data_IF_790552732673
#
_entry.id   IF_790552732673
#
_cell.length_a   1.000
_cell.length_b   1.000
_cell.length_c   1.000
_cell.angle_alpha   90.00
_cell.angle_beta   90.00
_cell.angle_gamma   90.00
#
_symmetry.space_group_name_H-M   'P 1'
#
loop_
_entity.id
_entity.type
_entity.pdbx_description
1 polymer ?
#
# COMPACT_ATOMS: atom_id res chain seq x y z
N UNK A 1 -23.24 14.44 73.60
CA UNK A 1 -22.60 15.22 72.85
C UNK A 1 -21.07 14.09 72.06
N UNK A 2 -21.75 14.21 70.59
CA UNK A 2 -20.99 13.58 69.45
C UNK A 2 -20.73 13.58 68.27
N UNK A 3 -20.97 14.68 67.97
CA UNK A 3 -21.39 15.59 66.44
C UNK A 3 -20.39 15.83 65.62
N UNK A 4 -19.37 16.39 66.45
CA UNK A 4 -18.51 17.24 65.51
C UNK A 4 -16.93 16.89 64.92
N UNK A 5 -17.09 15.51 65.40
CA UNK A 5 -15.69 14.46 64.30
C UNK A 5 -16.30 13.75 62.78
N UNK A 6 -17.40 13.59 62.67
CA UNK A 6 -18.07 12.71 61.32
C UNK A 6 -18.19 13.92 60.54
N UNK A 7 -18.58 15.07 60.69
CA UNK A 7 -18.85 16.66 59.85
C UNK A 7 -17.48 17.10 59.29
N UNK A 8 -16.11 16.29 59.87
CA UNK A 8 -14.80 16.89 59.46
C UNK A 8 -14.85 15.86 58.64
N UNK A 9 -14.69 14.44 59.26
CA UNK A 9 -14.25 12.97 58.06
C UNK A 9 -14.69 13.37 56.99
N UNK A 10 -16.34 14.02 56.69
CA UNK A 10 -16.86 14.23 55.42
C UNK A 10 -16.37 14.84 54.51
N UNK A 11 -15.70 16.05 55.45
CA UNK A 11 -15.65 17.33 54.80
C UNK A 11 -13.56 17.26 53.91
N UNK A 12 -13.41 16.41 54.44
CA UNK A 12 -11.30 15.75 54.15
C UNK A 12 -12.41 15.08 53.02
N UNK A 13 -13.03 13.89 52.78
CA UNK A 13 -13.29 13.20 51.66
C UNK A 13 -13.78 13.96 50.93
N UNK A 14 -14.86 14.68 51.03
CA UNK A 14 -15.01 15.64 49.66
C UNK A 14 -13.65 16.35 48.83
N UNK A 15 -13.22 17.06 49.81
CA UNK A 15 -11.68 17.84 49.32
C UNK A 15 -10.84 16.74 48.60
N UNK A 16 -10.70 15.46 48.89
CA UNK A 16 -9.95 14.44 48.54
C UNK A 16 -10.40 13.94 47.20
N UNK A 17 -11.91 13.62 46.98
CA UNK A 17 -12.78 13.20 45.73
C UNK A 17 -12.29 14.89 44.26
N UNK A 18 -12.85 15.80 44.62
CA UNK A 18 -13.00 17.04 44.75
C UNK A 18 -11.24 17.10 43.36
N UNK A 19 -10.10 16.70 45.13
CA UNK A 19 -8.75 16.84 44.55
C UNK A 19 -9.10 16.08 42.98
N UNK A 20 -9.24 14.77 43.58
CA UNK A 20 -8.70 13.56 42.26
C UNK A 20 -9.71 14.08 40.91
N UNK A 21 -10.31 14.64 41.09
CA UNK A 21 -11.39 15.40 40.04
C UNK A 21 -10.55 16.15 39.34
N UNK A 22 -10.00 17.44 39.69
CA UNK A 22 -9.00 17.99 39.44
C UNK A 22 -7.30 17.55 38.56
N UNK A 23 -7.58 16.62 39.22
CA UNK A 23 -5.94 15.83 38.50
C UNK A 23 -6.41 14.98 37.52
N UNK A 24 -7.53 14.08 37.52
CA UNK A 24 -7.85 13.89 36.38
C UNK A 24 -8.04 14.37 34.85
N UNK A 25 -8.67 16.06 35.30
CA UNK A 25 -8.74 17.07 34.09
C UNK A 25 -7.66 17.36 33.59
N UNK A 26 -6.74 17.31 35.01
CA UNK A 26 -5.19 17.85 34.30
C UNK A 26 -4.30 17.18 33.54
N UNK A 27 -5.07 15.88 33.66
CA UNK A 27 -3.88 14.51 33.02
C UNK A 27 -4.42 14.59 31.63
N UNK A 28 -6.26 14.94 31.67
CA UNK A 28 -6.28 14.83 29.92
C UNK A 28 -6.27 16.20 29.13
N UNK A 29 -6.18 17.19 29.97
CA UNK A 29 -5.61 18.38 28.96
C UNK A 29 -4.04 18.07 28.25
N UNK A 30 -3.37 17.69 29.61
CA UNK A 30 -1.95 17.11 28.79
C UNK A 30 -1.78 16.03 28.07
N UNK A 31 -2.85 15.38 27.80
CA UNK A 31 -3.19 14.43 26.69
C UNK A 31 -3.50 15.02 25.54
N UNK A 32 -4.60 15.37 25.62
CA UNK A 32 -4.64 16.68 24.67
C UNK A 32 -3.42 17.22 23.88
N UNK A 33 -3.06 18.13 24.63
CA UNK A 33 -1.88 18.84 24.05
C UNK A 33 -0.62 18.57 23.27
N UNK A 34 -0.58 17.37 23.73
CA UNK A 34 0.68 16.03 22.88
C UNK A 34 0.12 15.83 21.70
N UNK A 35 -1.47 15.68 20.84
CA UNK A 35 -1.68 15.52 20.17
C UNK A 35 -2.42 16.59 18.95
N UNK A 36 -2.00 18.09 19.81
CA UNK A 36 -2.32 18.94 18.96
C UNK A 36 -0.80 19.46 18.17
N UNK A 37 -0.92 20.07 17.40
CA UNK A 37 0.61 20.51 16.14
C UNK A 37 1.29 21.55 17.40
N UNK A 38 2.38 21.25 17.27
CA UNK A 38 3.67 22.05 17.68
C UNK A 38 2.99 23.36 18.29
N UNK A 39 2.41 23.82 18.97
CA UNK A 39 2.13 25.24 19.59
C UNK A 39 3.73 25.56 20.14
N UNK A 40 4.00 26.52 19.02
CA UNK A 40 5.57 26.90 19.23
C UNK A 40 5.85 28.64 20.15
N UNK A 41 5.02 28.44 20.60
CA UNK A 41 4.57 29.69 21.76
C UNK A 41 4.79 29.58 23.18
N UNK A 42 5.87 30.11 23.59
CA UNK A 42 6.24 30.40 25.25
C UNK A 42 4.81 31.18 25.58
N UNK A 43 3.72 30.71 25.71
CA UNK A 43 2.51 31.36 26.19
C UNK A 43 1.54 30.19 26.61
N UNK A 44 1.03 29.38 27.39
CA UNK A 44 0.32 28.56 27.63
C UNK A 44 -1.32 29.40 27.49
N UNK A 45 -1.86 29.10 26.24
CA UNK A 45 -2.92 29.45 26.42
C UNK A 45 -4.32 29.39 27.30
N UNK A 46 -5.45 30.05 27.77
CA UNK A 46 -6.78 29.91 28.80
C UNK A 46 -6.58 28.06 28.86
N UNK A 47 -7.20 27.85 29.69
CA UNK A 47 -7.60 25.96 28.94
C UNK A 47 -8.87 26.19 28.19
N UNK A 48 -9.96 27.31 28.05
CA UNK A 48 -10.99 26.79 26.98
C UNK A 48 -10.21 27.15 25.50
N UNK A 49 -9.37 27.91 25.13
CA UNK A 49 -8.39 28.34 23.96
C UNK A 49 -8.05 27.24 23.65
N UNK A 50 -7.95 26.11 24.61
CA UNK A 50 -7.25 24.84 23.86
C UNK A 50 -8.32 24.09 23.42
N UNK A 51 -9.15 23.51 24.02
CA UNK A 51 -10.64 22.76 23.66
C UNK A 51 -10.87 23.40 22.21
N UNK A 52 -11.22 24.54 22.10
CA UNK A 52 -11.41 25.29 20.92
C UNK A 52 -10.26 25.20 19.43
N UNK A 53 -9.26 25.04 19.97
CA UNK A 53 -8.05 24.90 19.14
C UNK A 53 -8.24 23.32 18.72
N UNK A 54 -8.20 22.49 19.41
CA UNK A 54 -8.44 20.62 19.36
C UNK A 54 -9.88 20.95 18.26
N UNK A 55 -10.97 21.44 18.94
CA UNK A 55 -11.86 21.41 18.17
C UNK A 55 -11.60 21.57 16.17
N UNK A 56 -11.07 22.85 16.02
CA UNK A 56 -10.06 23.85 14.85
C UNK A 56 -9.72 22.78 14.07
N UNK A 57 -8.89 21.43 14.98
CA UNK A 57 -7.42 20.77 14.25
C UNK A 57 -8.09 19.38 14.15
N UNK A 58 -9.17 18.92 14.84
CA UNK A 58 -9.97 17.69 14.46
C UNK A 58 -10.96 17.70 12.61
N UNK A 59 -11.51 19.63 12.57
CA UNK A 59 -11.94 19.80 11.79
C UNK A 59 -11.57 20.07 10.37
N UNK A 60 -9.96 20.30 10.71
CA UNK A 60 -9.01 20.29 9.71
C UNK A 60 -8.50 19.05 8.76
N UNK A 61 -8.38 18.21 10.17
CA UNK A 61 -7.91 17.06 9.50
C UNK A 61 -9.10 16.21 8.89
N UNK A 62 -10.41 16.18 9.06
CA UNK A 62 -11.67 15.72 8.58
C UNK A 62 -11.41 16.56 7.01
N UNK A 63 -11.07 17.81 6.93
CA UNK A 63 -11.20 18.30 5.54
C UNK A 63 -10.14 17.49 4.63
N UNK A 64 -8.67 17.21 5.58
CA UNK A 64 -7.58 16.74 4.56
C UNK A 64 -7.91 15.61 4.42
N UNK A 65 -8.47 14.61 5.43
CA UNK A 65 -8.89 13.26 5.00
C UNK A 65 -9.65 13.14 3.51
N UNK A 66 -10.81 14.20 3.58
CA UNK A 66 -11.77 14.45 2.28
C UNK A 66 -11.40 14.33 1.20
N UNK A 67 -10.04 15.52 1.32
CA UNK A 67 -9.38 15.92 0.02
C UNK A 67 -8.57 14.89 -0.43
N UNK A 68 -8.26 13.71 0.49
CA UNK A 68 -6.78 13.06 0.18
C UNK A 68 -7.70 11.72 -0.35
N UNK A 69 -9.05 11.41 -0.27
CA UNK A 69 -10.18 10.38 -0.21
C UNK A 69 -10.65 10.82 -2.17
N UNK A 70 -10.80 11.80 -1.95
CA UNK A 70 -11.19 12.22 -3.46
C UNK A 70 -10.35 12.33 -4.32
N UNK A 71 -9.11 12.82 -4.26
CA UNK A 71 -7.76 12.85 -4.99
C UNK A 71 -7.52 11.21 -5.18
N UNK A 72 -7.70 10.48 -4.51
CA UNK A 72 -7.43 8.88 -4.48
C UNK A 72 -8.75 8.44 -5.73
N UNK A 73 -9.74 8.97 -5.11
CA UNK A 73 -11.07 8.54 -6.14
C UNK A 73 -10.79 8.94 -7.06
N UNK A 74 -10.37 9.89 -7.71
CA UNK A 74 -10.24 10.53 -8.72
C UNK A 74 -8.83 9.89 -9.55
N UNK A 75 -7.50 9.54 -8.59
CA UNK A 75 -6.91 8.82 -9.77
C UNK A 75 -7.09 7.16 -9.61
N UNK A 76 -7.90 6.68 -8.93
CA UNK A 76 -8.46 5.32 -9.31
C UNK A 76 -9.43 5.11 -9.80
N UNK A 77 -10.44 6.26 -10.60
CA UNK A 77 -11.71 6.54 -11.47
C UNK A 77 -11.52 5.55 -12.57
N UNK A 78 -10.52 5.51 -12.83
CA UNK A 78 -10.17 4.53 -14.09
C UNK A 78 -9.29 3.09 -13.98
N UNK A 79 -10.20 2.75 -13.40
CA UNK A 79 -10.24 1.10 -13.82
C UNK A 79 -10.52 0.73 -15.05
N UNK A 80 -9.42 1.06 -15.96
CA UNK A 80 -9.62 0.93 -17.20
C UNK A 80 -9.44 -0.56 -17.43
N UNK A 81 -11.15 -1.22 -17.71
CA UNK A 81 -11.19 -2.74 -17.76
C UNK A 81 -10.36 -3.25 -18.74
N UNK A 82 -9.37 -3.91 -18.88
CA UNK A 82 -8.81 -4.95 -19.40
C UNK A 82 -9.82 -5.48 -20.81
N UNK A 83 -10.77 -4.81 -21.67
CA UNK A 83 -11.54 -5.63 -22.31
C UNK A 83 -10.72 -5.28 -23.67
N UNK A 84 -10.18 -6.22 -23.95
CA UNK A 84 -9.56 -6.59 -25.31
C UNK A 84 -10.72 -7.10 -25.97
N UNK A 85 -10.97 -6.17 -26.58
CA UNK A 85 -11.94 -5.77 -27.56
C UNK A 85 -11.46 -6.09 -29.30
N UNK A 86 -11.39 -7.43 -29.28
CA UNK A 86 -11.15 -7.83 -30.44
C UNK A 86 -12.46 -7.24 -31.51
N UNK A 87 -12.02 -6.59 -31.95
CA UNK A 87 -12.86 -6.08 -33.38
C UNK A 87 -12.40 -5.95 -34.47
N UNK A 88 -11.99 -6.26 -35.32
CA UNK A 88 -11.51 -5.97 -36.62
C UNK A 88 -11.85 -4.80 -37.31
N UNK A 89 -10.73 -3.54 -37.15
CA UNK A 89 -10.85 -2.04 -37.98
C UNK A 89 -9.38 -1.77 -37.75
N UNK A 90 -8.53 -1.40 -38.77
CA UNK A 90 -7.16 -1.16 -38.96
C UNK A 90 -7.26 0.28 -39.86
N UNK A 91 -6.41 1.22 -39.66
CA UNK A 91 -5.07 1.35 -39.01
C UNK A 91 -4.92 2.69 -38.32
N UNK A 92 -3.70 2.80 -37.20
CA UNK A 92 -3.28 4.38 -36.66
C UNK A 92 -3.47 4.43 -35.26
N UNK A 93 -3.36 3.24 -34.57
CA UNK A 93 -3.29 3.94 -32.85
C UNK A 93 -1.87 2.36 -32.83
N UNK A 94 -0.89 2.83 -32.60
CA UNK A 94 0.35 2.31 -32.12
C UNK A 94 -0.39 0.74 -31.12
N UNK A 95 -0.46 -0.62 -31.53
CA UNK A 95 -0.51 -1.42 -30.97
C UNK A 95 0.02 -1.63 -29.44
N UNK A 96 -1.05 -1.13 -29.07
CA UNK A 96 -0.75 -1.21 -27.39
C UNK A 96 -0.93 -3.02 -27.09
N UNK A 97 0.78 -3.09 -27.18
CA UNK A 97 0.97 -4.68 -26.40
C UNK A 97 0.69 -4.98 -24.99
N UNK A 98 -0.62 -6.05 -25.14
CA UNK A 98 -0.93 -5.91 -23.68
C UNK A 98 0.16 -6.34 -22.63
N UNK A 99 0.01 -6.18 -21.75
CA UNK A 99 1.27 -6.12 -21.12
C UNK A 99 1.04 -8.11 -20.73
N UNK A 100 2.61 -8.41 -20.35
CA UNK A 100 2.92 -10.19 -20.51
C UNK A 100 3.36 -10.09 -19.11
N UNK A 101 3.93 -10.84 -17.95
CA UNK A 101 4.33 -11.36 -17.33
C UNK A 101 5.05 -12.17 -17.18
N UNK A 102 6.08 -13.02 -16.72
CA UNK A 102 6.72 -14.41 -16.58
C UNK A 102 7.07 -14.46 -15.26
N UNK A 103 7.00 -15.49 -14.25
CA UNK A 103 7.42 -15.51 -13.13
C UNK A 103 8.38 -17.13 -12.88
N UNK A 104 9.79 -17.07 -12.73
CA UNK A 104 10.21 -18.33 -12.22
C UNK A 104 10.74 -18.22 -11.12
N UNK A 105 10.69 -19.17 -10.39
CA UNK A 105 11.06 -19.90 -8.80
C UNK A 105 12.09 -20.39 -9.00
N UNK A 106 12.89 -20.19 -8.26
CA UNK A 106 14.61 -20.36 -8.11
C UNK A 106 14.80 -20.89 -6.75
N UNK A 107 13.82 -22.15 -6.07
CA UNK A 107 13.83 -22.14 -5.00
C UNK A 107 13.45 -21.04 -3.87
N UNK A 108 13.91 -20.67 -2.86
CA UNK A 108 13.45 -19.00 -2.41
C UNK A 108 13.59 -17.90 -2.86
N UNK A 109 13.64 -18.20 -4.22
CA UNK A 109 14.14 -17.19 -4.69
C UNK A 109 12.97 -17.13 -5.75
N UNK A 110 12.60 -15.83 -6.47
CA UNK A 110 11.44 -14.87 -6.80
C UNK A 110 11.74 -14.30 -8.33
N UNK A 111 12.17 -14.54 -9.59
CA UNK A 111 12.11 -13.73 -10.45
C UNK A 111 10.91 -13.11 -11.38
N UNK A 112 10.40 -11.79 -11.16
CA UNK A 112 9.21 -11.39 -12.01
C UNK A 112 9.65 -10.08 -13.18
N UNK A 113 9.16 -11.20 -14.55
CA UNK A 113 10.03 -10.34 -15.80
C UNK A 113 8.56 -9.61 -16.08
N UNK A 114 8.33 -8.63 -16.09
CA UNK A 114 7.06 -7.93 -16.84
C UNK A 114 7.43 -7.29 -17.89
N UNK A 115 6.64 -7.07 -18.72
CA UNK A 115 6.87 -6.21 -20.16
C UNK A 115 5.62 -5.62 -20.19
N UNK A 116 5.64 -4.54 -20.42
CA UNK A 116 4.54 -2.94 -20.31
C UNK A 116 4.74 -2.56 -21.76
N UNK A 117 3.51 -1.79 -22.18
CA UNK A 117 3.65 -0.74 -23.36
C UNK A 117 3.86 0.48 -21.88
N UNK A 118 4.26 1.86 -22.88
CA UNK A 118 4.55 3.62 -21.98
C UNK A 118 2.95 3.63 -21.15
N UNK A 119 2.06 3.19 -21.45
CA UNK A 119 0.93 3.90 -20.95
C UNK A 119 0.53 2.60 -19.56
N UNK A 120 1.04 1.74 -19.67
CA UNK A 120 0.71 0.57 -18.57
C UNK A 120 2.09 0.60 -17.24
N UNK A 121 2.73 1.56 -17.16
CA UNK A 121 3.67 1.74 -15.64
C UNK A 121 3.39 1.57 -14.65
N UNK A 122 1.97 1.83 -14.72
CA UNK A 122 1.46 1.41 -12.72
C UNK A 122 1.12 0.04 -12.42
N UNK A 123 1.14 -0.95 -13.83
CA UNK A 123 1.12 -2.19 -13.01
C UNK A 123 2.20 -2.78 -12.93
N UNK A 124 4.04 -2.38 -12.94
CA UNK A 124 4.78 -2.28 -11.96
C UNK A 124 4.68 -1.94 -10.75
N UNK A 125 3.98 -1.33 -10.42
CA UNK A 125 4.15 -0.74 -8.97
C UNK A 125 2.81 -1.71 -8.19
N UNK A 126 2.10 -2.18 -9.14
CA UNK A 126 0.72 -3.23 -8.48
C UNK A 126 1.75 -4.66 -8.32
N UNK A 127 2.39 -4.84 -8.82
CA UNK A 127 3.36 -5.75 -8.78
C UNK A 127 4.58 -6.04 -7.71
N UNK A 128 5.31 -4.75 -7.32
CA UNK A 128 5.71 -4.51 -6.08
C UNK A 128 4.60 -4.42 -5.02
N UNK A 129 3.30 -4.07 -4.82
CA UNK A 129 2.87 -3.66 -4.12
C UNK A 129 2.05 -5.35 -3.27
N UNK A 130 1.63 -6.17 -4.37
CA UNK A 130 1.58 -7.74 -4.54
C UNK A 130 2.47 -8.26 -3.69
N UNK A 131 3.50 -8.22 -3.82
CA UNK A 131 5.05 -9.14 -3.91
C UNK A 131 5.09 -8.19 -1.58
N UNK A 132 4.74 -7.16 -1.46
CA UNK A 132 5.07 -6.47 -0.22
C UNK A 132 3.86 -7.16 0.46
N UNK A 133 2.33 -7.13 -0.07
CA UNK A 133 1.35 -7.55 0.94
C UNK A 133 1.74 -9.25 1.08
N UNK A 134 2.24 -10.11 0.16
CA UNK A 134 2.81 -11.65 0.75
C UNK A 134 3.76 -11.78 1.25
N UNK A 135 4.53 -10.68 1.97
CA UNK A 135 5.86 -10.82 2.88
C UNK A 135 7.11 -11.15 1.85
N UNK A 136 6.86 -10.91 0.65
CA UNK A 136 8.19 -11.39 -0.18
C UNK A 136 8.75 -10.20 -0.12
N UNK A 137 10.05 -10.37 -0.13
CA UNK A 137 11.13 -9.05 0.26
C UNK A 137 11.79 -8.96 -0.90
N UNK A 138 11.55 -7.97 -1.44
CA UNK A 138 12.10 -7.28 -3.19
C UNK A 138 13.87 -6.91 -3.19
N UNK A 139 14.43 -7.66 -3.31
CA UNK A 139 15.97 -7.72 -3.80
C UNK A 139 16.71 -6.68 -4.25
N UNK A 140 16.37 -6.43 -5.43
CA UNK A 140 16.27 -5.77 -6.97
C UNK A 140 15.44 -5.56 -7.66
N UNK A 141 15.33 -4.54 -8.40
CA UNK A 141 14.31 -3.97 -8.91
C UNK A 141 14.78 -2.63 -10.09
N UNK A 142 14.69 -3.24 -11.56
CA UNK A 142 15.56 -2.92 -12.63
C UNK A 142 14.25 -2.49 -13.80
N UNK A 143 14.62 -1.73 -14.69
CA UNK A 143 13.76 -1.51 -15.70
C UNK A 143 14.76 -0.87 -17.22
N UNK A 144 14.52 -1.47 -18.22
CA UNK A 144 15.17 -1.13 -19.26
C UNK A 144 14.18 -0.84 -20.40
N UNK A 145 13.87 0.28 -21.44
CA UNK A 145 12.78 0.88 -22.17
C UNK A 145 13.56 0.29 -23.25
N UNK A 146 12.90 -0.39 -24.41
CA UNK A 146 13.58 -0.91 -25.97
C UNK A 146 12.29 -0.42 -26.56
N UNK A 147 12.17 0.47 -27.79
CA UNK A 147 11.37 0.86 -28.40
C UNK A 147 9.90 1.61 -27.94
N UNK A 148 9.14 0.87 -27.98
CA UNK A 148 7.22 1.27 -27.15
C UNK A 148 7.26 0.28 -26.24
N UNK A 149 8.10 -0.47 -25.69
CA UNK A 149 8.05 -1.59 -24.50
C UNK A 149 9.19 -1.38 -23.35
N UNK A 150 8.61 -1.34 -22.04
CA UNK A 150 9.27 -1.17 -21.22
C UNK A 150 9.79 -2.93 -20.47
N UNK A 151 10.96 -2.93 -20.24
CA UNK A 151 10.82 -4.33 -19.54
C UNK A 151 11.22 -3.81 -18.35
N UNK A 152 10.47 -5.01 -16.99
CA UNK A 152 10.58 -4.68 -15.42
C UNK A 152 11.10 -5.75 -15.08
N UNK A 153 12.25 -5.68 -14.31
CA UNK A 153 12.47 -7.46 -13.59
C UNK A 153 12.79 -6.98 -12.29
N UNK A 154 12.19 -8.18 -11.69
CA UNK A 154 12.37 -8.00 -10.06
C UNK A 154 12.46 -9.06 -9.48
N UNK A 155 13.75 -9.30 -8.97
CA UNK A 155 14.69 -10.35 -7.83
C UNK A 155 13.64 -9.85 -6.15
N UNK A 156 13.21 -11.32 -5.77
CA UNK A 156 12.97 -11.21 -5.06
C UNK A 156 12.87 -12.51 -4.12
N UNK A 157 12.89 -12.18 -2.60
CA UNK A 157 12.98 -13.43 -2.06
C UNK A 157 11.86 -14.07 -0.71
N UNK A 158 11.88 -14.64 -0.84
CA UNK A 158 10.48 -15.57 -0.14
C UNK A 158 10.78 -15.97 1.60
N UNK A 159 10.47 -15.54 2.50
CA UNK A 159 10.64 -15.36 3.85
C UNK A 159 10.11 -17.11 4.47
N UNK A 160 11.34 -17.34 4.93
CA UNK A 160 10.98 -18.97 5.54
C UNK A 160 9.90 -19.26 6.39
N UNK A 161 9.29 -20.09 5.59
CA UNK A 161 8.60 -20.98 6.52
C UNK A 161 7.31 -21.82 5.58
N UNK A 162 6.43 -20.65 4.42
CA UNK A 162 5.91 -21.08 3.99
C UNK A 162 5.95 -21.09 2.06
N UNK A 163 7.49 -21.40 1.70
CA UNK A 163 7.90 -21.68 0.17
C UNK A 163 6.80 -22.07 -0.24
N UNK A 164 5.94 -23.35 -0.37
CA UNK A 164 5.38 -23.54 -1.25
C UNK A 164 3.80 -23.29 -1.54
N UNK A 165 4.02 -22.59 -0.55
CA UNK A 165 2.62 -21.93 -0.08
C UNK A 165 2.33 -20.37 -0.72
N UNK A 166 3.65 -19.76 -0.23
CA UNK A 166 4.05 -18.37 -0.65
C UNK A 166 4.11 -17.86 -2.52
N UNK A 167 4.82 -18.79 -2.88
CA UNK A 167 5.09 -18.64 -4.34
C UNK A 167 3.92 -18.77 -5.14
N UNK A 168 3.27 -20.09 -4.92
CA UNK A 168 1.58 -19.87 -6.15
C UNK A 168 0.65 -19.20 -5.64
N UNK A 169 0.69 -18.68 -4.51
CA UNK A 169 -0.36 -17.70 -4.32
C UNK A 169 0.08 -16.23 -4.83
N UNK A 170 1.62 -15.99 -4.52
CA UNK A 170 2.01 -14.78 -5.50
C UNK A 170 2.02 -15.29 -7.09
N UNK A 171 2.39 -15.71 -7.55
CA UNK A 171 2.11 -16.12 -8.83
C UNK A 171 1.05 -16.07 -9.28
N UNK A 172 -0.01 -16.28 -8.87
CA UNK A 172 -1.86 -16.93 -9.20
C UNK A 172 -2.59 -15.23 -8.90
N UNK A 173 -1.89 -14.21 -8.08
CA UNK A 173 -2.37 -13.06 -7.50
C UNK A 173 -1.92 -11.80 -8.82
N UNK A 174 -0.63 -12.48 -9.16
CA UNK A 174 0.20 -11.76 -10.15
C UNK A 174 -0.22 -11.95 -12.02
N UNK A 175 -0.79 -13.56 -11.86
CA UNK A 175 -1.11 -14.03 -13.27
C UNK A 175 -2.66 -13.32 -13.45
N UNK A 176 -3.47 -13.26 -12.08
CA UNK A 176 -4.95 -12.51 -12.03
C UNK A 176 -4.77 -11.28 -12.25
N UNK A 177 -3.86 -10.47 -12.00
CA UNK A 177 -3.81 -8.39 -12.40
C UNK A 177 -3.17 -8.07 -13.53
N UNK A 178 -3.01 -9.34 -14.63
CA UNK A 178 -2.32 -9.19 -15.44
C UNK A 178 -3.34 -10.01 -16.54
N UNK A 179 -3.87 -11.16 -16.19
CA UNK A 179 -4.72 -11.89 -17.43
C UNK A 179 -6.54 -11.64 -17.02
N UNK A 180 -6.54 -11.20 -15.96
CA UNK A 180 -8.14 -11.40 -14.87
C UNK A 180 -8.24 -12.38 -14.36
N UNK A 181 -9.42 -12.05 -14.10
CA UNK A 181 -9.68 -13.61 -12.81
C UNK A 181 -10.73 -14.42 -13.99
N UNK A 182 -9.59 -15.44 -14.45
CA UNK A 182 -10.21 -16.90 -14.85
C UNK A 182 -11.09 -17.76 -14.58
N UNK A 183 -11.79 -17.41 -14.32
CA UNK A 183 -13.51 -18.38 -14.24
C UNK A 183 -12.94 -19.47 -15.01
N UNK A 184 -12.53 -20.35 -15.17
CA UNK A 184 -12.61 -21.75 -16.05
C UNK A 184 -13.43 -21.46 -17.48
N UNK A 185 -12.71 -21.80 -18.68
CA UNK A 185 -12.23 -23.49 -19.25
C UNK A 185 -11.26 -23.26 -20.17
N UNK A 186 -10.30 -24.11 -20.34
CA UNK A 186 -9.62 -25.09 -20.89
C UNK A 186 -8.21 -24.21 -21.30
N UNK A 187 -7.20 -25.28 -20.43
CA UNK A 187 -5.93 -25.39 -21.32
C UNK A 187 -5.77 -24.96 -22.66
N UNK A 188 -5.03 -24.80 -23.61
CA UNK A 188 -4.14 -24.83 -24.69
C UNK A 188 -2.40 -24.92 -24.02
N UNK A 189 -2.05 -26.37 -23.80
CA UNK A 189 -0.68 -26.06 -23.74
C UNK A 189 -0.07 -26.02 -24.86
N UNK A 190 0.04 -24.96 -25.68
CA UNK A 190 1.14 -24.87 -27.02
C UNK A 190 2.79 -24.38 -26.35
N UNK A 191 3.22 -25.93 -25.81
CA UNK A 191 4.39 -26.21 -26.48
C UNK A 191 5.34 -24.94 -27.50
N UNK A 192 6.04 -24.38 -26.87
CA UNK A 192 7.36 -23.29 -26.89
C UNK A 192 7.78 -24.28 -27.21
N UNK A 193 8.65 -24.97 -28.41
CA UNK A 193 9.80 -25.29 -29.36
C UNK A 193 10.40 -24.44 -29.70
N UNK A 194 11.26 -24.04 -28.71
CA UNK A 194 12.37 -22.90 -29.30
C UNK A 194 13.16 -23.91 -29.73
N UNK A 195 13.61 -23.68 -31.45
CA UNK A 195 14.38 -24.37 -32.50
C UNK A 195 15.56 -23.09 -31.78
N UNK A 196 15.96 -23.33 -31.27
CA UNK A 196 17.50 -23.04 -31.43
C UNK A 196 18.80 -23.88 -32.27
N UNK A 197 18.75 -22.78 -33.59
CA UNK A 197 20.04 -23.48 -34.02
C UNK A 197 21.10 -22.75 -33.68
N UNK A 198 21.80 -23.55 -32.63
CA UNK A 198 22.82 -22.99 -31.95
C UNK A 198 24.03 -23.39 -33.44
N UNK A 199 24.23 -22.51 -33.78
CA UNK A 199 25.90 -22.28 -34.93
C UNK A 199 26.64 -21.68 -33.90
N UNK A 200 27.83 -23.44 -33.64
CA UNK A 200 28.73 -22.51 -32.76
C UNK A 200 30.29 -22.19 -33.75
N UNK A 201 30.66 -20.90 -32.77
CA UNK A 201 31.85 -20.05 -33.23
C UNK A 201 32.03 -18.61 -33.85
N UNK A 202 32.25 -17.92 -33.01
CA UNK A 202 34.02 -17.75 -32.79
C UNK A 202 33.99 -16.62 -31.94
N UNK A 203 34.66 -16.91 -30.82
CA UNK A 203 34.98 -15.74 -29.68
C UNK A 203 36.79 -15.95 -29.92
N UNK A 204 37.63 -14.88 -30.72
CA UNK A 204 38.54 -14.79 -30.72
C UNK A 204 38.93 -13.59 -30.05
N UNK A 205 40.19 -13.59 -28.78
CA UNK A 205 40.67 -12.61 -28.24
C UNK A 205 41.19 -11.53 -28.64
#
# INVERSE_FOLDING_TARGET
MNQGSQSSSTKIERRLIEKNRRNQMKILYSKLNVLLPNQNSKEALPLPDQIDEAIEYIKSLETKLKKSKEKKEGLMGRKRSYSCTNLEAKPMASSLKSPQIEIREMGSTLEVVLITGKDNQFIFNEVIHILHQEQVEVLNASYSITGDSIFHIVHAQIGGCSLDFGATKVTERLKTLIYGSTSDVESQSDLWDFDYDVQPETWNF
#
